data_IF_713926735364
#
_entry.id   IF_713926735364
#
_cell.length_a   1.000
_cell.length_b   1.000
_cell.length_c   1.000
_cell.angle_alpha   90.00
_cell.angle_beta   90.00
_cell.angle_gamma   90.00
#
_symmetry.space_group_name_H-M   'P 1'
#
loop_
_entity.id
_entity.type
_entity.pdbx_description
1 polymer ?
#
# COMPACT_ATOMS: atom_id res chain seq x y z
N UNK A 1 6.48 12.83 -0.99
CA UNK A 1 6.11 11.68 -0.50
C UNK A 1 4.74 11.51 -0.90
N UNK A 2 4.38 10.12 -1.97
CA UNK A 2 3.43 10.04 -2.54
C UNK A 2 3.70 8.12 -2.79
N UNK A 3 2.31 7.71 -3.12
CA UNK A 3 2.20 6.55 -3.60
C UNK A 3 1.99 6.75 -5.66
N UNK A 4 3.19 6.34 -6.31
CA UNK A 4 3.26 6.48 -7.50
C UNK A 4 4.06 5.27 -8.45
N UNK A 5 3.53 4.83 -9.45
CA UNK A 5 4.19 3.93 -10.31
C UNK A 5 5.76 3.79 -10.15
N UNK A 6 5.91 2.21 -10.23
CA UNK A 6 7.68 2.54 -10.13
C UNK A 6 7.95 3.18 -11.44
N UNK A 7 9.00 2.93 -11.17
CA UNK A 7 9.81 4.34 -12.26
C UNK A 7 9.65 5.96 -12.71
N UNK A 8 8.40 6.41 -12.00
CA UNK A 8 8.19 7.43 -11.71
C UNK A 8 9.37 8.63 -11.26
N UNK A 9 10.04 8.19 -10.41
CA UNK A 9 11.38 9.24 -10.02
C UNK A 9 12.29 9.00 -10.93
N UNK A 10 12.84 7.90 -11.42
CA UNK A 10 13.49 8.56 -12.29
C UNK A 10 13.02 8.88 -13.72
N UNK A 11 11.90 8.97 -13.83
CA UNK A 11 11.36 9.40 -15.20
C UNK A 11 11.04 10.86 -14.88
N UNK A 12 10.91 11.38 -13.55
CA UNK A 12 11.06 12.84 -13.02
C UNK A 12 12.18 13.64 -13.00
N UNK A 13 13.50 12.55 -13.16
CA UNK A 13 14.88 12.77 -12.73
C UNK A 13 15.28 12.92 -14.55
N UNK A 14 15.33 12.45 -15.31
CA UNK A 14 15.13 12.52 -16.46
C UNK A 14 14.56 13.82 -17.20
N UNK A 15 13.36 14.37 -17.02
CA UNK A 15 12.70 15.05 -17.00
C UNK A 15 13.35 16.53 -16.82
N UNK A 16 14.06 16.51 -15.52
CA UNK A 16 14.09 17.71 -14.50
C UNK A 16 15.83 17.59 -14.36
N UNK A 17 16.44 17.38 -15.46
CA UNK A 17 18.01 17.21 -14.80
C UNK A 17 19.30 17.90 -13.73
N UNK A 18 18.38 18.98 -13.34
CA UNK A 18 19.32 19.95 -12.16
C UNK A 18 18.63 19.49 -10.99
N UNK A 19 17.39 18.80 -10.68
CA UNK A 19 16.57 18.07 -9.78
C UNK A 19 17.00 16.96 -9.09
N UNK A 20 17.56 16.93 -7.53
CA UNK A 20 17.61 15.70 -7.17
C UNK A 20 16.30 15.17 -6.81
N UNK A 21 15.96 14.09 -6.88
CA UNK A 21 15.28 13.34 -6.66
C UNK A 21 15.14 11.74 -5.54
N UNK A 22 14.44 11.88 -4.34
CA UNK A 22 14.22 10.79 -3.51
C UNK A 22 13.03 10.55 -3.64
N UNK A 23 12.68 9.39 -3.69
CA UNK A 23 10.92 8.83 -3.06
C UNK A 23 11.20 8.33 -1.77
N UNK A 24 10.17 8.95 -1.28
CA UNK A 24 9.86 8.45 0.40
C UNK A 24 8.43 8.19 0.78
N UNK A 25 8.07 7.02 0.97
CA UNK A 25 6.53 6.63 0.62
C UNK A 25 6.02 7.18 2.25
N UNK A 26 4.56 7.05 2.36
CA UNK A 26 4.58 6.88 3.90
C UNK A 26 3.78 5.87 4.04
N UNK A 27 3.14 5.78 5.42
CA UNK A 27 2.78 4.37 5.61
C UNK A 27 1.37 4.68 6.67
N UNK A 28 0.90 5.88 6.42
CA UNK A 28 0.24 6.39 7.43
C UNK A 28 -1.79 5.68 7.45
N UNK A 29 -2.11 5.75 8.43
CA UNK A 29 -3.50 5.27 8.03
C UNK A 29 -4.48 6.37 8.53
N UNK A 30 -4.89 7.00 7.49
CA UNK A 30 -6.66 8.30 7.49
C UNK A 30 -6.96 8.55 8.69
N UNK A 31 -7.15 7.86 9.20
CA UNK A 31 -8.27 7.88 11.06
C UNK A 31 -6.83 8.56 12.16
N UNK A 32 -5.60 8.17 11.66
CA UNK A 32 -4.39 8.23 12.73
C UNK A 32 -3.30 9.16 12.12
N UNK A 33 -3.20 9.54 10.75
CA UNK A 33 -2.45 10.29 10.11
C UNK A 33 -1.41 11.44 10.72
N UNK A 34 -1.76 12.49 11.18
CA UNK A 34 -1.27 13.05 12.37
C UNK A 34 -0.76 12.25 13.15
N UNK A 35 -0.93 11.59 14.39
CA UNK A 35 -0.06 10.56 14.99
C UNK A 35 1.16 10.01 14.51
N UNK A 36 0.52 8.87 13.04
CA UNK A 36 1.19 8.24 12.65
C UNK A 36 2.84 8.72 12.08
N UNK A 37 1.92 10.36 11.82
CA UNK A 37 3.56 10.60 10.96
C UNK A 37 4.64 11.27 12.17
N UNK A 38 3.88 11.86 13.42
CA UNK A 38 5.22 11.96 14.17
C UNK A 38 5.25 11.29 14.68
N UNK A 39 4.81 9.93 14.45
CA UNK A 39 5.64 8.65 15.54
C UNK A 39 6.07 7.61 14.56
N UNK A 40 6.51 8.08 13.55
CA UNK A 40 7.08 7.06 12.26
C UNK A 40 8.23 6.32 13.04
N UNK A 41 8.30 5.54 12.53
CA UNK A 41 9.32 4.34 13.29
C UNK A 41 10.33 3.04 12.11
N UNK A 42 9.25 4.13 10.63
CA UNK A 42 10.48 3.42 9.80
C UNK A 42 10.40 4.24 8.63
N UNK A 43 11.68 4.64 8.55
CA UNK A 43 11.46 5.35 6.93
C UNK A 43 11.97 5.43 6.12
N UNK A 44 11.75 4.95 4.50
CA UNK A 44 12.30 4.61 3.37
C UNK A 44 12.96 5.94 2.40
N UNK A 45 14.13 5.80 1.70
CA UNK A 45 14.89 6.86 1.08
C UNK A 45 14.83 5.96 -0.17
N UNK A 46 14.18 6.00 -1.35
CA UNK A 46 14.86 5.55 -2.37
C UNK A 46 15.10 6.36 -3.48
N UNK A 47 16.42 5.98 -3.47
CA UNK A 47 17.24 7.15 -4.17
C UNK A 47 17.10 6.83 -6.06
N UNK A 48 17.28 8.30 -6.74
CA UNK A 48 17.42 7.80 -8.39
C UNK A 48 19.01 7.88 -8.25
N UNK A 49 19.20 8.01 -9.88
CA UNK A 49 20.61 7.54 -10.50
C UNK A 49 21.44 8.31 -9.69
N UNK A 50 21.01 9.75 -9.52
CA UNK A 50 22.27 10.80 -9.54
C UNK A 50 22.20 11.24 -8.26
N UNK A 51 21.65 10.55 -7.23
CA UNK A 51 21.57 10.55 -5.66
C UNK A 51 22.69 9.71 -4.99
N UNK A 52 24.19 10.83 -4.00
CA UNK A 52 25.01 10.55 -4.00
C UNK A 52 24.74 10.46 -2.34
N UNK A 53 25.90 9.31 -1.66
CA UNK A 53 25.81 9.39 -0.26
C UNK A 53 25.88 10.90 0.67
N UNK A 54 26.73 11.82 0.16
CA UNK A 54 26.10 12.90 0.23
C UNK A 54 24.68 13.99 0.98
N UNK A 55 24.24 13.32 -0.16
CA UNK A 55 22.54 13.96 -0.49
C UNK A 55 22.05 12.78 0.62
N UNK A 56 22.01 11.61 0.86
CA UNK A 56 21.63 11.05 1.50
C UNK A 56 21.54 10.78 2.75
N UNK A 57 23.46 11.28 3.38
CA UNK A 57 23.69 11.55 4.80
C UNK A 57 23.10 12.75 5.22
N UNK A 58 22.31 13.64 4.22
CA UNK A 58 21.78 15.33 4.51
C UNK A 58 20.77 14.80 5.09
N UNK A 59 19.81 14.20 3.79
CA UNK A 59 18.38 13.55 4.75
C UNK A 59 18.12 12.84 5.66
N UNK A 60 19.12 11.53 6.04
CA UNK A 60 19.43 11.22 7.28
C UNK A 60 19.56 11.76 8.30
N UNK A 61 20.15 13.00 8.65
CA UNK A 61 20.39 14.14 9.73
C UNK A 61 19.11 14.63 9.94
N UNK A 62 18.33 14.83 8.50
CA UNK A 62 17.67 15.64 8.68
C UNK A 62 15.96 14.64 9.72
N UNK A 63 15.89 13.49 8.97
CA UNK A 63 15.05 12.34 9.73
C UNK A 63 15.29 11.93 11.01
N UNK A 64 16.98 11.75 11.35
CA UNK A 64 17.08 11.58 13.00
C UNK A 64 17.01 12.27 13.94
N UNK A 65 17.01 13.87 13.71
CA UNK A 65 16.87 15.20 14.34
C UNK A 65 15.05 14.95 14.86
N UNK A 66 14.47 14.69 13.68
CA UNK A 66 12.92 14.65 14.19
C UNK A 66 12.52 13.04 14.53
N UNK A 67 13.29 12.54 14.16
CA UNK A 67 12.74 10.76 14.89
C UNK A 67 14.01 10.22 14.97
N UNK A 68 14.79 10.55 16.36
CA UNK A 68 15.41 9.79 16.51
C UNK A 68 15.72 7.95 16.42
N UNK A 69 14.43 7.46 16.75
CA UNK A 69 14.13 5.89 17.05
C UNK A 69 14.00 5.30 15.60
N UNK A 70 13.42 6.41 14.49
CA UNK A 70 12.96 5.34 13.54
C UNK A 70 14.36 4.87 12.80
N UNK A 71 13.80 3.48 12.35
CA UNK A 71 15.22 2.77 11.71
C UNK A 71 14.90 3.68 10.11
N UNK A 72 16.12 3.88 9.06
CA UNK A 72 16.09 4.61 7.59
C UNK A 72 16.90 3.43 6.96
N UNK A 73 15.97 2.93 6.37
CA UNK A 73 15.79 1.77 5.24
C UNK A 73 16.35 2.85 3.60
N UNK A 74 17.61 2.43 3.13
CA UNK A 74 17.96 2.72 1.88
C UNK A 74 17.64 1.87 0.66
N UNK A 75 17.01 2.49 -0.37
CA UNK A 75 17.08 1.33 -1.90
C UNK A 75 17.03 2.23 -3.02
N UNK A 76 17.11 1.79 -4.31
CA UNK A 76 16.67 2.31 -5.14
C UNK A 76 15.20 3.11 -5.25
N UNK A 77 15.40 4.15 -5.91
CA UNK A 77 13.58 4.56 -6.21
C UNK A 77 12.35 3.75 -6.84
N UNK A 78 13.03 2.66 -7.36
CA UNK A 78 11.88 1.90 -8.31
C UNK A 78 11.56 1.13 -7.32
N UNK A 79 12.70 0.05 -6.03
CA UNK A 79 12.12 -0.50 -5.12
C UNK A 79 11.54 -0.16 -4.51
N UNK A 80 11.72 1.73 -4.01
CA UNK A 80 10.51 2.09 -2.56
C UNK A 80 9.11 2.27 -3.65
N UNK A 81 9.39 2.75 -4.64
CA UNK A 81 7.86 3.06 -5.02
C UNK A 81 7.16 1.47 -5.58
N UNK A 82 7.91 0.36 -5.60
CA UNK A 82 7.11 -0.90 -6.14
C UNK A 82 7.26 -1.44 -4.55
N UNK A 83 7.93 -1.23 -3.72
CA UNK A 83 7.28 -1.68 -2.16
C UNK A 83 5.85 -1.08 -1.98
N UNK A 84 6.24 0.54 -1.95
CA UNK A 84 4.45 0.76 -1.43
C UNK A 84 3.36 0.25 -2.54
N UNK A 85 3.69 0.45 -3.66
CA UNK A 85 2.35 -0.26 -4.47
C UNK A 85 1.88 -1.31 -3.69
N UNK A 86 2.79 -2.41 -3.76
CA UNK A 86 2.64 -4.18 -3.46
C UNK A 86 2.35 -4.32 -2.43
N UNK A 87 2.67 -3.43 -0.89
CA UNK A 87 2.03 -3.42 0.12
C UNK A 87 0.50 -3.28 0.42
N UNK A 88 0.35 -1.78 -0.32
CA UNK A 88 -1.64 -1.45 -0.11
C UNK A 88 -2.02 -2.56 -1.14
N UNK A 89 -1.42 -3.23 -2.27
CA UNK A 89 -1.83 -4.53 -2.80
C UNK A 89 -2.61 -5.45 -2.08
N UNK A 90 -1.03 -5.68 -1.50
CA UNK A 90 -1.32 -7.03 -0.98
C UNK A 90 -2.55 -6.80 0.50
N UNK A 91 -2.71 -5.47 1.12
CA UNK A 91 -3.58 -5.42 2.15
C UNK A 91 -5.03 -5.35 1.26
N UNK A 92 -5.36 -4.70 0.67
CA UNK A 92 -7.00 -5.28 -0.43
C UNK A 92 -6.59 -6.75 -0.93
N UNK A 93 -5.94 -7.46 -1.38
CA UNK A 93 -5.84 -8.52 -1.38
C UNK A 93 -6.24 -9.38 -0.26
N UNK A 94 -5.58 -8.95 0.80
CA UNK A 94 -5.97 -9.55 2.11
C UNK A 94 -7.80 -9.27 2.80
N UNK A 95 -8.06 -8.52 2.70
CA UNK A 95 -9.08 -7.66 3.07
C UNK A 95 -10.62 -8.26 2.23
N UNK A 96 -9.71 -8.58 0.73
CA UNK A 96 -10.67 -9.31 -0.10
C UNK A 96 -11.12 -10.61 0.15
N UNK A 97 -9.65 -11.17 -0.13
CA UNK A 97 -9.46 -12.49 1.19
C UNK A 97 -10.48 -13.45 2.09
N UNK A 98 -10.63 -11.99 3.38
CA UNK A 98 -11.58 -12.68 4.70
C UNK A 98 -12.53 -12.00 4.62
N UNK A 99 -12.95 -11.39 3.58
CA UNK A 99 -14.39 -11.06 2.92
C UNK A 99 -15.23 -12.15 1.96
N UNK A 100 -14.77 -12.61 1.37
CA UNK A 100 -15.11 -13.88 1.06
C UNK A 100 -15.28 -15.24 2.12
N UNK A 101 -14.27 -15.24 3.25
CA UNK A 101 -14.13 -16.22 3.80
C UNK A 101 -15.53 -15.56 5.35
N UNK A 102 -15.75 -14.19 5.26
CA UNK A 102 -16.60 -13.76 5.69
C UNK A 102 -18.42 -14.19 5.15
N UNK A 103 -18.02 -14.10 3.97
CA UNK A 103 -19.42 -14.08 3.47
C UNK A 103 -19.71 -15.74 3.47
N UNK A 104 -18.56 -16.35 3.26
CA UNK A 104 -18.77 -18.02 3.50
C UNK A 104 -19.48 -18.67 4.65
N UNK A 105 -18.95 -17.72 5.53
CA UNK A 105 -19.38 -18.37 7.29
C UNK A 105 -20.53 -18.04 7.31
N UNK A 106 -21.41 -16.81 6.69
CA UNK A 106 -22.80 -16.42 6.97
C UNK A 106 -23.83 -16.95 5.95
N UNK A 107 -22.95 -18.15 5.40
CA UNK A 107 -23.76 -18.63 3.98
C UNK A 107 -23.54 -20.55 4.54
N UNK A 108 -22.91 -20.80 5.67
CA UNK A 108 -22.66 -21.87 6.28
C UNK A 108 -23.25 -22.08 7.76
N UNK A 109 -23.71 -20.89 8.46
CA UNK A 109 -23.97 -20.86 9.71
C UNK A 109 -22.60 -20.40 10.90
N UNK A 110 -21.32 -20.51 9.82
CA UNK A 110 -20.60 -20.43 10.87
C UNK A 110 -20.11 -18.89 11.72
N UNK A 111 -19.33 -19.03 12.68
CA UNK A 111 -18.97 -17.40 12.93
C UNK A 111 -17.82 -17.01 12.72
N UNK A 112 -17.94 -16.23 11.91
CA UNK A 112 -16.46 -15.71 11.27
C UNK A 112 -15.35 -15.19 12.63
N UNK A 113 -16.06 -14.68 13.55
CA UNK A 113 -15.28 -14.12 14.01
C UNK A 113 -14.11 -14.83 14.85
N UNK A 114 -14.61 -16.32 15.40
CA UNK A 114 -14.30 -17.08 16.16
C UNK A 114 -13.32 -18.25 15.01
N UNK A 115 -13.47 -17.89 14.07
CA UNK A 115 -12.72 -18.65 12.65
C UNK A 115 -11.40 -17.54 12.50
N UNK A 116 -11.73 -16.94 12.53
CA UNK A 116 -10.69 -15.27 12.57
C UNK A 116 -9.62 -15.60 13.56
N UNK A 117 -10.17 -15.62 14.48
CA UNK A 117 -9.12 -15.60 16.01
C UNK A 117 -8.79 -16.84 15.92
N UNK A 118 -9.21 -18.31 15.45
CA UNK A 118 -8.40 -19.57 15.36
C UNK A 118 -7.22 -19.36 14.86
N UNK A 119 -7.46 -18.43 13.13
CA UNK A 119 -6.68 -18.51 12.63
C UNK A 119 -5.97 -17.56 12.81
N UNK A 120 -5.52 -16.65 13.89
CA UNK A 120 -4.49 -16.01 14.00
C UNK A 120 -3.94 -16.36 15.07
N UNK A 121 -4.05 -17.13 15.67
CA UNK A 121 -3.55 -18.03 16.93
C UNK A 121 -1.81 -17.83 16.80
N UNK A 122 -1.57 -18.65 15.78
CA UNK A 122 -0.12 -19.02 15.67
C UNK A 122 0.45 -17.97 15.11
N UNK A 123 0.16 -16.82 15.17
CA UNK A 123 0.64 -15.47 15.24
C UNK A 123 1.72 -15.41 13.52
N UNK A 124 1.06 -16.32 12.63
CA UNK A 124 1.62 -15.98 11.23
C UNK A 124 0.68 -15.33 10.37
N UNK A 125 -0.41 -14.69 11.01
CA UNK A 125 -1.14 -13.53 10.30
C UNK A 125 -1.13 -12.58 11.06
N UNK A 126 -0.69 -11.23 10.69
CA UNK A 126 -0.89 -10.10 11.09
C UNK A 126 -2.41 -9.76 11.31
N UNK A 127 -2.88 -9.46 12.59
CA UNK A 127 -4.47 -9.11 13.11
C UNK A 127 -5.00 -7.83 11.57
N UNK A 128 -4.34 -6.97 11.73
CA UNK A 128 -4.46 -5.87 10.71
C UNK A 128 -5.45 -6.22 9.28
N UNK A 129 -6.16 -5.65 9.26
CA UNK A 129 -7.12 -5.56 7.90
C UNK A 129 -7.93 -7.22 7.77
N UNK A 130 -8.05 -7.94 8.88
CA UNK A 130 -8.86 -9.26 9.12
C UNK A 130 -10.13 -9.38 9.31
N UNK A 131 -10.90 -7.63 10.03
CA UNK A 131 -11.98 -7.21 10.63
C UNK A 131 -12.95 -7.06 9.36
N UNK A 132 -14.25 -7.85 9.53
CA UNK A 132 -15.40 -7.39 8.74
C UNK A 132 -16.50 -7.68 9.36
N UNK A 133 -17.29 -6.94 8.91
CA UNK A 133 -17.01 -5.48 7.80
C UNK A 133 -15.97 -4.68 8.77
N UNK A 134 -15.21 -3.92 7.24
CA UNK A 134 -14.54 -2.71 7.61
C UNK A 134 -14.76 -1.67 8.41
N UNK A 135 -13.66 -0.35 8.93
CA UNK A 135 -13.86 0.58 9.42
C UNK A 135 -14.84 1.67 9.18
N UNK A 136 -15.56 1.33 7.76
CA UNK A 136 -16.64 2.23 6.95
C UNK A 136 -17.92 1.50 7.06
N UNK A 137 -17.75 0.27 8.02
CA UNK A 137 -18.79 -0.64 8.23
C UNK A 137 -19.12 -1.37 6.93
N UNK A 138 -18.42 -1.55 5.52
CA UNK A 138 -18.73 -2.02 4.86
C UNK A 138 -17.50 -3.52 4.43
N UNK A 139 -18.14 -4.55 3.21
CA UNK A 139 -17.26 -5.18 3.15
C UNK A 139 -16.70 -4.95 1.93
N UNK A 140 -15.61 -5.74 1.77
CA UNK A 140 -14.54 -5.58 0.81
C UNK A 140 -13.26 -4.62 0.93
N UNK A 141 -12.92 -4.35 0.43
CA UNK A 141 -11.78 -2.74 0.26
C UNK A 141 -12.20 -1.42 -0.17
N UNK A 142 -12.57 -0.51 0.47
CA UNK A 142 -12.98 0.89 -0.21
C UNK A 142 -11.69 1.89 0.46
N UNK A 143 -12.48 2.88 0.48
CA UNK A 143 -11.23 4.03 0.96
C UNK A 143 -11.25 4.66 -0.57
N UNK A 144 -10.12 6.11 -0.32
CA UNK A 144 -9.33 6.44 -1.22
C UNK A 144 -8.35 5.48 -1.35
N UNK A 145 -7.24 4.69 -1.11
CA UNK A 145 -5.98 4.51 -1.51
C UNK A 145 -6.03 3.28 -2.21
N UNK A 146 -6.76 1.60 -1.55
CA UNK A 146 -6.67 0.55 -2.28
C UNK A 146 -7.43 0.54 -3.30
N UNK A 147 -8.50 0.81 -3.35
CA UNK A 147 -8.77 0.95 -4.87
C UNK A 147 -7.99 1.79 -6.20
N UNK A 148 -7.88 2.88 -5.67
CA UNK A 148 -6.85 3.65 -6.75
C UNK A 148 -5.37 2.79 -6.68
N UNK A 149 -4.46 2.39 -6.03
CA UNK A 149 -3.42 1.96 -5.81
C UNK A 149 -3.48 0.24 -6.40
N UNK A 150 -4.24 -0.64 -6.59
CA UNK A 150 -4.70 -1.73 -6.54
C UNK A 150 -5.05 -1.59 -8.68
N UNK A 151 -5.89 -0.60 -8.97
CA UNK A 151 -5.86 -0.43 -10.18
C UNK A 151 -4.36 -0.02 -11.07
N UNK A 152 -4.08 1.15 -10.32
CA UNK A 152 -2.65 1.28 -11.06
C UNK A 152 -1.63 0.51 -11.23
N UNK A 153 -1.65 -0.77 -9.82
CA UNK A 153 -0.82 -1.59 -10.25
C UNK A 153 -1.09 -2.94 -11.09
N UNK A 154 -2.53 -2.58 -11.35
CA UNK A 154 -3.03 -3.59 -12.68
C UNK A 154 -2.73 -3.16 -13.78
N UNK A 155 -2.84 -2.06 -13.60
CA UNK A 155 -2.74 -1.74 -15.36
C UNK A 155 -1.05 -1.43 -15.66
N UNK A 156 -0.29 -1.62 -14.64
CA UNK A 156 1.21 -0.95 -14.31
C UNK A 156 1.59 -2.85 -15.36
N UNK A 157 1.22 -3.84 -14.10
CA UNK A 157 1.66 -5.09 -14.50
C UNK A 157 1.28 -5.70 -16.29
N UNK A 158 -0.25 -5.19 -16.48
CA UNK A 158 -0.64 -5.54 -18.10
C UNK A 158 0.21 -4.75 -18.78
N UNK A 159 0.71 -2.88 -18.64
CA UNK A 159 1.77 -3.03 -19.33
C UNK A 159 3.04 -3.36 -19.78
N UNK A 160 3.85 -3.98 -18.62
CA UNK A 160 4.68 -4.95 -18.72
C UNK A 160 4.69 -6.33 -19.01
N UNK A 161 3.62 -6.43 -19.46
CA UNK A 161 3.39 -7.96 -19.94
C UNK A 161 3.53 -8.85 -18.50
N UNK A 162 3.44 -8.81 -17.20
CA UNK A 162 3.46 -9.22 -16.19
C UNK A 162 2.43 -10.24 -15.48
N UNK A 163 2.63 -11.33 -15.23
CA UNK A 163 1.08 -11.98 -14.33
C UNK A 163 0.20 -11.42 -13.49
N UNK A 164 -1.09 -11.33 -13.98
CA UNK A 164 -1.91 -10.13 -13.40
C UNK A 164 -3.43 -10.82 -12.54
N UNK A 165 -3.46 -11.73 -13.08
CA UNK A 165 -4.97 -12.58 -12.70
C UNK A 165 -5.46 -12.86 -11.32
N UNK A 166 -4.47 -12.84 -10.57
CA UNK A 166 -4.76 -12.89 -9.13
C UNK A 166 -5.11 -10.94 -8.61
N UNK A 167 -4.99 -9.77 -9.30
CA UNK A 167 -5.16 -8.67 -9.29
C UNK A 167 -6.26 -8.20 -10.02
N UNK A 168 -6.40 -8.52 -11.00
CA UNK A 168 -8.24 -8.58 -11.72
C UNK A 168 -8.93 -9.07 -11.08
N UNK A 169 -8.57 -10.34 -10.96
CA UNK A 169 -10.14 -10.98 -10.48
C UNK A 169 -10.21 -10.53 -8.19
N UNK A 170 -9.29 -9.92 -7.91
CA UNK A 170 -9.67 -9.37 -6.57
C UNK A 170 -10.56 -8.14 -7.15
N UNK A 171 -9.90 -7.07 -7.92
CA UNK A 171 -11.03 -5.45 -8.52
C UNK A 171 -12.10 -6.45 -8.72
N UNK A 172 -12.43 -7.53 -10.04
CA UNK A 172 -13.79 -7.94 -10.09
C UNK A 172 -14.48 -8.14 -8.65
N UNK A 173 -14.13 -8.62 -8.47
CA UNK A 173 -14.87 -8.80 -7.27
C UNK A 173 -15.01 -8.06 -5.84
N UNK A 174 -13.88 -7.17 -5.49
CA UNK A 174 -14.45 -5.99 -4.87
C UNK A 174 -15.62 -5.05 -5.63
N UNK A 175 -15.53 -4.81 -6.82
CA UNK A 175 -16.40 -4.30 -7.88
C UNK A 175 -17.80 -4.68 -7.97
N UNK A 176 -18.04 -6.14 -7.82
CA UNK A 176 -19.16 -7.11 -7.46
C UNK A 176 -19.71 -6.60 -6.19
N UNK A 177 -19.04 -6.63 -5.40
CA UNK A 177 -19.25 -6.30 -3.87
C UNK A 177 -19.64 -4.96 -3.32
N UNK A 178 -19.07 -3.91 -3.99
CA UNK A 178 -19.16 -2.69 -3.31
C UNK A 178 -19.99 -1.74 -4.97
N UNK A 179 -20.86 -0.45 -3.96
CA UNK A 179 -21.21 0.26 -5.22
C UNK A 179 -20.10 1.83 -5.38
N UNK A 180 -19.38 1.59 -4.54
CA UNK A 180 -18.49 3.16 -4.15
C UNK A 180 -17.30 2.89 -5.41
N UNK A 181 -17.70 2.62 -6.63
CA UNK A 181 -17.00 2.51 -7.38
C UNK A 181 -15.93 3.75 -7.84
N UNK A 182 -14.62 4.02 -8.15
CA UNK A 182 -14.09 5.01 -8.81
C UNK A 182 -14.14 4.75 -10.19
N UNK A 183 -14.89 5.86 -10.58
CA UNK A 183 -15.06 6.59 -11.98
C UNK A 183 -14.25 6.86 -12.78
N UNK A 184 -12.92 5.83 -13.33
CA UNK A 184 -12.01 6.40 -13.67
C UNK A 184 -11.70 6.94 -15.45
N UNK A 185 -13.45 6.97 -15.57
CA UNK A 185 -14.12 7.37 -16.85
C UNK A 185 -14.87 8.45 -16.74
N UNK A 186 -14.78 9.74 -16.06
CA UNK A 186 -15.23 10.88 -16.40
C UNK A 186 -14.21 12.03 -15.92
N UNK A 187 -13.71 11.80 -17.47
CA UNK A 187 -12.78 13.51 -18.18
C UNK A 187 -12.59 13.34 -19.59
#
# INVERSE_FOLDING_TARGET
KSTVEPTTTQSLRRKYRTLNFVHNPEFLTASTAFEDFHNQSHIVLGKSDNITDKHIHILSKFYKKYYPDADISYCSSTESESMKSFVNCFYALKVQFFTELYCLCKKNGSDYNTIKELMLKNGWINPMHTNIPGPDGDISYGGYCFPKDTNALLQYMKNNESPYALMESCINERNYMRDDHINVTKK
#
